data_IF_160365435072
#
_entry.id   IF_160365435072
#
_cell.length_a   1.000
_cell.length_b   1.000
_cell.length_c   1.000
_cell.angle_alpha   90.00
_cell.angle_beta   90.00
_cell.angle_gamma   90.00
#
_symmetry.space_group_name_H-M   'P 1'
#
loop_
_entity.id
_entity.type
_entity.pdbx_description
1 polymer ?
#
# COMPACT_ATOMS: atom_id res chain seq x y z
N UNK A 1 -2.08 32.29 52.12
CA UNK A 1 -2.73 32.53 50.91
C UNK A 1 -1.29 32.20 50.04
N UNK A 2 -0.42 32.45 49.94
CA UNK A 2 1.05 32.31 48.44
C UNK A 2 0.96 30.48 49.13
N UNK A 3 0.63 30.02 49.58
CA UNK A 3 1.15 28.19 49.77
C UNK A 3 -0.17 27.93 49.17
N UNK A 4 -1.46 28.28 48.91
CA UNK A 4 -2.39 27.67 48.44
C UNK A 4 -2.76 27.93 47.08
N UNK A 5 -2.09 28.90 46.47
CA UNK A 5 -1.70 29.47 45.76
C UNK A 5 -0.98 28.36 44.62
N UNK A 6 0.03 28.39 45.14
CA UNK A 6 1.03 27.03 44.47
C UNK A 6 0.35 25.59 44.25
N UNK A 7 -0.06 24.89 45.30
CA UNK A 7 -0.67 24.08 45.29
C UNK A 7 -1.90 24.09 44.34
N UNK A 8 -2.24 24.78 44.11
CA UNK A 8 -3.80 24.96 43.28
C UNK A 8 -3.02 25.19 41.73
N UNK A 9 -1.92 26.06 41.71
CA UNK A 9 -1.15 26.18 40.28
C UNK A 9 -0.20 24.56 39.83
N UNK A 10 0.14 23.63 41.44
CA UNK A 10 0.47 22.45 40.48
C UNK A 10 -0.43 21.49 40.55
N UNK A 11 -1.73 21.51 40.98
CA UNK A 11 -2.89 20.84 40.71
C UNK A 11 -3.34 20.77 39.36
N UNK A 12 -3.50 22.02 38.87
CA UNK A 12 -4.23 22.55 37.45
C UNK A 12 -2.72 22.05 36.46
N UNK A 13 -1.31 22.30 36.76
CA UNK A 13 -0.70 21.71 35.91
C UNK A 13 -0.43 20.13 35.84
N UNK A 14 -0.42 19.48 36.72
CA UNK A 14 -0.15 18.07 36.96
C UNK A 14 -2.36 17.04 36.11
N UNK A 15 -3.33 18.30 36.29
CA UNK A 15 -4.20 18.10 35.82
C UNK A 15 -4.62 18.36 34.32
N UNK A 16 -3.56 18.90 33.84
CA UNK A 16 -3.26 19.49 32.13
C UNK A 16 -2.55 18.56 31.58
N UNK A 17 -1.24 17.92 32.56
CA UNK A 17 -0.70 16.91 31.66
C UNK A 17 -1.26 15.64 31.58
N UNK A 18 -2.24 15.52 32.08
CA UNK A 18 -2.97 14.11 32.28
C UNK A 18 -4.24 14.16 31.64
N UNK A 19 -4.83 15.27 31.38
CA UNK A 19 -5.90 15.47 30.25
C UNK A 19 -5.05 15.25 28.90
N UNK A 20 -3.93 16.22 28.64
CA UNK A 20 -3.03 15.59 27.58
C UNK A 20 -2.62 14.62 26.78
N UNK A 21 -2.17 13.22 28.02
CA UNK A 21 -2.07 12.11 28.14
C UNK A 21 -3.01 11.36 27.64
N UNK A 22 -3.74 11.34 28.10
CA UNK A 22 -5.29 11.01 27.81
C UNK A 22 -5.96 11.14 26.28
N UNK A 23 -5.73 12.77 26.04
CA UNK A 23 -5.79 12.83 24.55
C UNK A 23 -5.03 11.85 23.87
N UNK A 24 -3.77 11.83 23.93
CA UNK A 24 -2.40 11.30 23.05
C UNK A 24 -3.18 9.88 22.96
N UNK A 25 -3.23 9.18 23.89
CA UNK A 25 -3.60 7.72 24.18
C UNK A 25 -5.10 7.32 23.31
N UNK A 26 -5.85 8.26 23.51
CA UNK A 26 -7.09 7.97 22.68
C UNK A 26 -7.06 8.62 21.32
N UNK A 27 -6.28 9.09 20.98
CA UNK A 27 -5.56 9.23 19.70
C UNK A 27 -4.99 7.94 18.98
N UNK A 28 -4.15 7.59 19.94
CA UNK A 28 -3.16 6.70 19.82
C UNK A 28 -4.42 5.15 19.45
N UNK A 29 -4.89 5.50 20.19
CA UNK A 29 -5.82 4.14 20.32
C UNK A 29 -7.10 4.13 19.13
N UNK A 30 -6.83 5.40 18.57
CA UNK A 30 -8.14 5.69 17.80
C UNK A 30 -9.52 5.92 18.15
N UNK A 31 -9.53 6.17 19.34
CA UNK A 31 -11.03 6.56 19.58
C UNK A 31 -11.58 7.66 19.33
N UNK A 32 -10.39 8.60 19.16
CA UNK A 32 -11.13 10.38 18.65
C UNK A 32 -11.49 9.82 16.98
N UNK A 33 -11.19 9.20 16.55
CA UNK A 33 -11.46 9.01 14.84
C UNK A 33 -12.95 8.54 14.64
N UNK A 34 -12.79 7.29 15.33
CA UNK A 34 -13.79 6.23 16.03
C UNK A 34 -15.32 7.25 16.18
N UNK A 35 -15.04 8.57 17.04
CA UNK A 35 -16.31 9.49 17.28
C UNK A 35 -16.96 9.94 16.06
N UNK A 36 -15.61 10.38 15.08
CA UNK A 36 -16.55 11.22 14.04
C UNK A 36 -17.29 10.21 12.68
N UNK A 37 -16.44 9.23 13.07
CA UNK A 37 -16.25 7.73 11.96
C UNK A 37 -17.12 6.30 12.26
N UNK A 38 -18.43 6.52 11.99
CA UNK A 38 -19.08 4.94 12.14
C UNK A 38 -18.47 4.02 11.77
N UNK A 39 -18.36 2.48 12.13
CA UNK A 39 -17.94 1.63 11.41
C UNK A 39 -19.87 0.85 11.24
N UNK A 40 -19.71 0.13 10.16
CA UNK A 40 -20.76 -0.97 10.51
C UNK A 40 -20.47 -2.60 10.19
N UNK A 41 -20.82 -3.49 11.60
CA UNK A 41 -20.18 -4.25 11.63
C UNK A 41 -20.88 -5.37 10.67
N UNK A 42 -21.98 -5.12 10.14
CA UNK A 42 -22.83 -5.82 9.39
C UNK A 42 -22.62 -5.83 7.61
N UNK A 43 -21.80 -4.90 6.92
CA UNK A 43 -21.43 -4.32 6.24
C UNK A 43 -20.87 -6.23 5.74
N UNK A 44 -21.32 -6.17 4.30
CA UNK A 44 -21.16 -7.56 3.57
C UNK A 44 -18.85 -6.83 2.93
N UNK A 45 -18.91 -5.80 2.81
CA UNK A 45 -18.20 -5.22 2.19
C UNK A 45 -16.81 -6.03 2.96
N UNK A 46 -15.18 -5.61 1.81
CA UNK A 46 -14.28 -5.83 2.30
C UNK A 46 -12.91 -5.39 1.66
N UNK A 47 -11.97 -4.88 2.18
CA UNK A 47 -10.97 -4.55 1.78
C UNK A 47 -10.17 -4.95 0.44
N UNK A 48 -10.60 -5.86 0.08
CA UNK A 48 -10.28 -6.64 -1.19
C UNK A 48 -11.22 -5.79 -2.08
N UNK A 49 -12.28 -4.73 -2.26
CA UNK A 49 -12.97 -4.73 -2.70
C UNK A 49 -12.36 -3.46 -3.11
N UNK A 50 -12.07 -2.58 -2.47
CA UNK A 50 -11.27 -0.79 -2.33
C UNK A 50 -10.06 -1.22 -3.47
N UNK A 51 -9.28 -2.43 -3.35
CA UNK A 51 -7.95 -2.54 -4.05
C UNK A 51 -8.53 -2.75 -5.10
N UNK A 52 -9.75 -3.73 -5.62
CA UNK A 52 -10.07 -3.81 -6.79
C UNK A 52 -10.46 -2.16 -7.54
N UNK A 53 -11.18 -1.23 -6.97
CA UNK A 53 -11.40 -0.14 -7.40
C UNK A 53 -10.58 0.74 -7.68
N UNK A 54 -9.40 1.20 -6.66
CA UNK A 54 -8.39 1.38 -7.17
C UNK A 54 -7.45 0.75 -8.89
N UNK A 55 -7.23 -0.08 -8.86
CA UNK A 55 -6.84 -0.80 -9.93
C UNK A 55 -7.77 -0.70 -10.94
N UNK A 56 -8.95 -0.61 -11.06
CA UNK A 56 -9.58 -0.50 -12.24
C UNK A 56 -9.87 1.05 -12.58
N UNK A 57 -9.69 1.91 -11.87
CA UNK A 57 -10.02 3.31 -11.87
C UNK A 57 -8.39 3.13 -12.43
N UNK A 58 -7.33 2.85 -12.75
CA UNK A 58 -6.20 3.11 -13.20
C UNK A 58 -5.99 2.27 -14.22
N UNK A 59 -7.05 1.92 -14.60
CA UNK A 59 -6.78 1.40 -16.04
C UNK A 59 -6.29 -0.70 -16.38
N UNK A 60 -6.27 -1.20 -15.09
CA UNK A 60 -5.39 -2.39 -14.91
C UNK A 60 -6.38 -3.05 -15.60
N UNK A 61 -5.84 -4.19 -16.98
CA UNK A 61 -7.05 -4.98 -17.32
C UNK A 61 -6.08 -6.02 -16.83
N UNK A 62 -4.70 -6.69 -16.60
CA UNK A 62 -4.27 -8.22 -16.32
C UNK A 62 -4.17 -7.61 -14.63
N UNK A 63 -3.91 -8.98 -13.77
CA UNK A 63 -3.49 -8.47 -12.42
C UNK A 63 -3.02 -10.47 -12.45
N UNK A 64 -1.52 -10.87 -12.31
CA UNK A 64 -0.95 -11.76 -12.36
C UNK A 64 -0.51 -12.72 -10.76
N UNK A 65 -0.96 -13.28 -10.77
CA UNK A 65 -1.16 -14.18 -8.58
C UNK A 65 -0.45 -15.44 -9.24
N UNK A 66 0.17 -15.85 -8.25
CA UNK A 66 -0.40 -17.80 -7.68
C UNK A 66 -0.88 -17.37 -6.04
N UNK A 67 -2.07 -17.57 -6.24
CA UNK A 67 -3.40 -17.46 -5.80
C UNK A 67 -2.70 -18.35 -3.90
N UNK A 68 -3.27 -17.22 -3.25
CA UNK A 68 -3.22 -17.97 -1.73
C UNK A 68 -4.22 -17.39 -0.77
N UNK A 69 -4.27 -18.25 0.69
CA UNK A 69 -5.80 -17.01 1.68
C UNK A 69 -5.36 -15.65 2.25
N UNK A 70 -4.02 -15.43 2.08
CA UNK A 70 -4.05 -13.96 2.61
C UNK A 70 -4.87 -12.04 1.38
N UNK A 71 -4.88 -13.31 0.18
CA UNK A 71 -4.48 -11.94 -1.23
C UNK A 71 -6.18 -12.73 -1.38
N UNK A 72 -6.95 -13.66 -1.20
CA UNK A 72 -8.32 -14.39 -1.70
C UNK A 72 -9.07 -12.99 -1.97
N UNK A 73 -9.24 -12.00 -0.98
CA UNK A 73 -10.18 -10.85 -1.58
C UNK A 73 -10.15 -10.30 -2.10
N UNK A 74 -8.76 -9.90 -2.84
CA UNK A 74 -8.50 -8.96 -3.78
C UNK A 74 -8.24 -9.67 -4.84
N UNK A 75 -8.51 -11.20 -5.22
CA UNK A 75 -8.48 -11.84 -6.24
C UNK A 75 -9.75 -11.62 -7.11
N UNK A 76 -10.65 -12.20 -6.02
CA UNK A 76 -11.87 -12.22 -6.10
C UNK A 76 -12.70 -11.38 -6.28
N UNK A 77 -12.42 -9.68 -5.57
CA UNK A 77 -12.45 -8.73 -6.52
C UNK A 77 -12.28 -8.18 -7.88
N UNK A 78 -11.39 -8.19 -7.59
CA UNK A 78 -10.68 -7.87 -9.04
C UNK A 78 -11.38 -8.59 -10.06
N UNK A 79 -11.73 -9.80 -10.23
CA UNK A 79 -12.66 -10.60 -11.24
C UNK A 79 -14.12 -9.79 -11.59
N UNK A 80 -14.80 -9.69 -10.28
CA UNK A 80 -15.96 -8.97 -10.32
C UNK A 80 -16.00 -7.37 -10.74
N UNK A 81 -15.30 -7.31 -10.77
CA UNK A 81 -15.07 -5.66 -11.43
C UNK A 81 -14.37 -5.37 -13.06
N UNK A 82 -14.26 -6.93 -13.52
CA UNK A 82 -13.87 -7.22 -14.95
C UNK A 82 -12.05 -7.14 -14.79
N UNK A 83 -11.22 -7.13 -14.05
CA UNK A 83 -9.34 -7.30 -14.15
C UNK A 83 -9.62 -9.02 -14.19
N UNK A 84 -8.47 -9.39 -15.29
CA UNK A 84 -8.47 -10.43 -15.48
C UNK A 84 -7.49 -11.03 -14.94
N UNK A 85 -8.01 -12.16 -13.86
CA UNK A 85 -6.90 -12.33 -12.62
C UNK A 85 -6.05 -13.78 -13.56
N UNK A 86 -4.80 -13.51 -13.59
CA UNK A 86 -4.24 -14.61 -14.34
C UNK A 86 -3.15 -15.36 -13.62
N UNK A 87 -3.52 -16.96 -13.30
CA UNK A 87 -2.95 -17.63 -12.78
C UNK A 87 -1.50 -17.97 -13.03
N UNK A 88 -0.42 -18.24 -11.81
CA UNK A 88 0.91 -18.66 -12.62
C UNK A 88 1.43 -19.55 -11.82
N UNK A 89 2.21 -20.40 -12.19
CA UNK A 89 2.60 -21.71 -11.46
C UNK A 89 4.27 -21.12 -10.51
N UNK A 90 4.45 -20.35 -10.51
CA UNK A 90 5.69 -19.70 -9.56
C UNK A 90 5.22 -17.83 -9.56
N UNK A 91 5.95 -17.76 -8.16
CA UNK A 91 5.22 -15.94 -7.98
C UNK A 91 6.43 -14.99 -8.72
N UNK A 92 7.89 -15.29 -8.86
CA UNK A 92 8.25 -14.62 -10.03
C UNK A 92 7.79 -14.37 -11.50
N UNK A 93 7.33 -15.65 -12.51
CA UNK A 93 6.25 -15.67 -12.99
C UNK A 93 5.33 -14.78 -13.18
N UNK A 94 4.64 -14.19 -12.27
CA UNK A 94 3.45 -13.34 -11.85
C UNK A 94 3.95 -12.13 -12.02
N UNK A 95 5.15 -11.43 -11.26
CA UNK A 95 5.91 -10.65 -11.19
C UNK A 95 7.22 -9.89 -12.62
N UNK A 96 7.24 -11.22 -13.03
CA UNK A 96 7.95 -10.95 -14.66
C UNK A 96 6.74 -10.94 -15.30
N UNK A 97 5.84 -11.26 -15.30
CA UNK A 97 4.47 -11.24 -16.25
C UNK A 97 4.15 -9.77 -16.49
N UNK A 98 3.60 -8.86 -14.88
CA UNK A 98 3.84 -7.41 -14.93
C UNK A 98 4.88 -7.24 -15.33
N UNK A 99 5.98 -7.60 -15.24
CA UNK A 99 7.08 -6.57 -15.83
C UNK A 99 7.01 -6.06 -17.55
N UNK A 100 6.77 -7.41 -18.24
CA UNK A 100 6.38 -7.70 -19.40
C UNK A 100 5.17 -6.34 -19.91
N UNK A 101 4.35 -6.59 -19.42
CA UNK A 101 3.00 -5.56 -19.60
C UNK A 101 3.59 -4.09 -19.48
N UNK A 102 3.80 -4.43 -18.25
CA UNK A 102 4.70 -2.53 -18.35
C UNK A 102 5.52 -2.46 -19.11
N UNK A 103 6.47 -2.69 -19.98
CA UNK A 103 7.16 -2.66 -20.78
C UNK A 103 6.54 -2.86 -22.68
N UNK A 104 5.72 -3.38 -22.42
CA UNK A 104 5.27 -3.99 -23.53
C UNK A 104 3.96 -2.53 -23.88
N UNK A 105 3.51 -2.27 -22.68
CA UNK A 105 2.08 -1.46 -22.58
C UNK A 105 1.78 0.12 -22.37
N UNK A 106 3.40 0.58 -21.75
CA UNK A 106 3.70 1.72 -21.37
C UNK A 106 2.95 1.97 -19.91
N UNK A 107 2.11 0.75 -19.34
CA UNK A 107 1.34 1.16 -18.31
C UNK A 107 1.83 0.13 -17.13
N UNK A 108 1.59 0.52 -15.72
CA UNK A 108 2.20 0.25 -14.93
C UNK A 108 1.71 -1.71 -14.80
N UNK A 109 2.79 -2.63 -14.69
CA UNK A 109 1.91 -4.22 -14.46
C UNK A 109 1.66 -4.55 -12.94
N UNK A 110 1.01 -5.15 -12.62
CA UNK A 110 0.06 -5.55 -10.96
C UNK A 110 0.12 -7.17 -11.29
N UNK A 111 1.65 -7.42 -9.79
CA UNK A 111 1.39 -8.04 -9.41
C UNK A 111 0.82 -8.30 -7.83
N UNK A 112 -0.14 -9.94 -7.52
CA UNK A 112 -0.45 -9.59 -6.34
C UNK A 112 0.28 -11.48 -5.70
N UNK A 113 0.50 -10.84 -4.94
CA UNK A 113 0.82 -12.87 -4.02
C UNK A 113 1.19 -12.62 -2.37
N UNK A 114 0.71 -14.27 -2.56
CA UNK A 114 0.29 -14.35 -1.10
C UNK A 114 1.56 -13.88 0.39
N UNK A 115 1.71 -14.49 1.27
CA UNK A 115 2.52 -13.65 2.66
C UNK A 115 4.05 -14.68 2.62
N UNK A 116 4.87 -14.31 2.51
CA UNK A 116 5.99 -14.80 3.64
C UNK A 116 6.47 -15.30 2.52
N UNK A 117 6.88 -16.90 2.02
CA UNK A 117 7.35 -17.68 1.15
C UNK A 117 7.24 -16.29 -0.17
N UNK A 118 5.87 -16.41 -0.71
CA UNK A 118 4.90 -15.66 -2.18
C UNK A 118 5.82 -14.32 -2.07
N UNK A 119 6.31 -13.83 -1.39
CA UNK A 119 6.76 -12.68 -1.58
C UNK A 119 8.11 -12.32 -1.53
N UNK A 120 8.70 -13.40 -1.00
CA UNK A 120 10.29 -14.04 -1.05
C UNK A 120 10.57 -14.36 -2.27
N UNK A 121 9.85 -15.24 -3.07
CA UNK A 121 10.05 -15.88 -3.93
C UNK A 121 10.03 -14.65 -5.65
N UNK A 122 9.30 -13.09 -5.31
CA UNK A 122 9.40 -12.46 -6.40
C UNK A 122 10.57 -11.64 -6.00
N UNK A 123 11.61 -11.79 -5.11
CA UNK A 123 12.88 -10.94 -4.82
C UNK A 123 13.74 -10.94 -6.78
N UNK A 124 13.58 -11.77 -7.76
CA UNK A 124 14.42 -11.68 -8.47
C UNK A 124 13.93 -10.82 -9.68
N UNK A 125 13.01 -11.27 -9.04
CA UNK A 125 11.66 -10.11 -10.88
C UNK A 125 11.45 -8.87 -10.09
N UNK A 126 11.62 -8.24 -9.02
CA UNK A 126 11.41 -7.34 -8.82
C UNK A 126 12.69 -6.67 -8.78
N UNK A 127 14.07 -7.40 -8.70
CA UNK A 127 15.06 -6.27 -8.88
C UNK A 127 15.78 -5.95 -10.30
N UNK A 128 14.91 -7.00 -11.36
CA UNK A 128 14.82 -7.33 -12.40
C UNK A 128 14.35 -5.69 -12.96
N UNK A 129 12.83 -6.03 -12.63
CA UNK A 129 12.15 -4.67 -12.74
C UNK A 129 12.23 -3.45 -12.55
N UNK A 130 13.34 -3.44 -11.54
CA UNK A 130 14.53 -1.81 -11.04
C UNK A 130 15.36 -1.91 -11.90
N UNK A 131 16.08 -2.99 -12.08
CA UNK A 131 17.24 -2.71 -13.09
C UNK A 131 16.69 -1.67 -14.67
N UNK A 132 15.54 -2.43 -14.78
CA UNK A 132 14.61 -1.99 -15.84
C UNK A 132 13.96 -0.75 -15.80
N UNK A 133 14.06 -0.30 -14.75
CA UNK A 133 13.59 0.93 -14.50
C UNK A 133 12.06 0.55 -14.91
N UNK A 134 10.97 -0.36 -14.95
CA UNK A 134 9.87 -1.13 -15.04
C UNK A 134 8.82 -0.60 -13.81
N UNK A 135 7.94 0.42 -14.31
CA UNK A 135 6.68 0.45 -12.98
C UNK A 135 5.67 -0.12 -12.79
N UNK A 136 6.04 -1.18 -12.03
CA UNK A 136 5.61 -2.50 -11.22
C UNK A 136 4.95 -2.26 -9.70
N UNK A 137 3.74 -2.71 -9.45
CA UNK A 137 3.45 -2.92 -8.50
C UNK A 137 3.42 -4.44 -7.66
N UNK A 138 4.15 -4.19 -7.19
CA UNK A 138 3.93 -5.83 -6.14
C UNK A 138 3.02 -5.50 -4.43
N UNK A 139 1.94 -6.20 -4.61
CA UNK A 139 0.52 -6.08 -3.86
C UNK A 139 1.20 -7.53 -2.73
N UNK A 140 1.79 -7.84 -1.46
CA UNK A 140 1.99 -9.09 -0.95
C UNK A 140 1.22 -8.47 0.09
N UNK A 141 0.06 -9.95 0.03
CA UNK A 141 -0.45 -10.27 1.70
C UNK A 141 0.45 -10.00 3.08
N UNK A 142 0.11 -10.12 4.20
CA UNK A 142 1.14 -10.08 4.70
C UNK A 142 -0.15 -10.88 6.18
N UNK A 143 0.58 -11.26 7.62
CA UNK A 143 -0.20 -11.61 8.62
C UNK A 143 -1.48 -10.09 9.50
N UNK A 144 -2.20 -10.52 9.91
CA UNK A 144 -2.88 -10.07 10.48
C UNK A 144 -1.74 -8.91 11.65
N UNK A 145 -1.84 -7.80 11.65
CA UNK A 145 -1.49 -7.00 12.13
C UNK A 145 -1.16 -7.25 13.91
N UNK A 146 -1.93 -7.55 14.48
CA UNK A 146 -1.64 -7.98 16.31
C UNK A 146 -0.92 -9.24 16.17
N UNK A 147 -0.79 -10.38 14.99
CA UNK A 147 -0.46 -11.48 15.02
C UNK A 147 0.90 -11.85 14.43
N UNK A 148 1.46 -10.44 14.15
CA UNK A 148 2.78 -10.06 13.18
C UNK A 148 4.15 -10.09 14.73
N UNK A 149 5.23 -10.89 14.71
CA UNK A 149 6.05 -11.16 15.33
C UNK A 149 6.08 -11.93 16.32
N UNK A 150 4.59 -13.02 16.08
CA UNK A 150 3.90 -13.86 17.29
C UNK A 150 3.74 -15.70 16.71
N UNK A 151 4.56 -15.70 15.35
CA UNK A 151 4.71 -17.33 15.04
C UNK A 151 3.66 -17.37 14.12
N UNK A 152 2.63 -16.31 13.35
CA UNK A 152 1.81 -16.42 12.39
C UNK A 152 2.17 -16.93 11.10
N UNK A 153 1.39 -17.56 10.45
CA UNK A 153 1.76 -18.13 9.43
C UNK A 153 2.30 -17.31 8.61
N UNK A 154 3.47 -17.65 8.00
CA UNK A 154 3.96 -16.93 6.84
C UNK A 154 4.51 -15.57 6.93
N UNK A 155 4.50 -14.64 8.64
CA UNK A 155 4.92 -13.96 8.91
C UNK A 155 6.57 -14.07 8.60
N UNK A 156 7.08 -12.84 8.25
CA UNK A 156 8.22 -12.24 7.89
C UNK A 156 8.64 -10.90 8.01
N UNK A 157 9.45 -10.01 7.82
CA UNK A 157 9.86 -8.95 7.79
C UNK A 157 9.83 -8.73 6.33
N UNK A 158 8.96 -8.33 5.21
CA UNK A 158 8.93 -8.36 4.00
C UNK A 158 9.32 -6.39 3.48
N UNK A 159 9.22 -5.78 4.63
CA UNK A 159 9.20 -4.67 4.26
C UNK A 159 11.00 -4.06 4.02
N UNK A 160 11.54 -5.08 4.71
CA UNK A 160 12.88 -4.84 5.25
C UNK A 160 14.07 -5.46 3.75
N UNK A 161 12.98 -6.62 3.68
CA UNK A 161 13.22 -7.25 2.03
C UNK A 161 13.37 -6.60 0.88
N UNK A 162 12.51 -5.26 0.66
CA UNK A 162 11.99 -5.12 -0.35
C UNK A 162 12.35 -3.60 -0.26
N UNK A 163 13.44 -2.73 0.53
CA UNK A 163 13.47 -1.70 0.68
C UNK A 163 14.75 -1.57 -0.14
N UNK A 164 15.34 -1.89 -0.52
CA UNK A 164 16.77 -2.12 -1.24
C UNK A 164 16.14 -1.98 -2.83
N UNK A 165 15.22 -2.30 -3.08
CA UNK A 165 14.69 -2.89 -4.33
C UNK A 165 13.85 -2.17 -4.95
N UNK A 166 12.73 -1.64 -4.32
CA UNK A 166 11.68 -0.74 -4.47
C UNK A 166 11.65 0.45 -4.30
N UNK A 167 10.92 1.64 -5.26
CA UNK A 167 11.02 2.90 -4.49
C UNK A 167 9.89 3.32 -3.69
N UNK A 168 9.60 2.69 -3.10
CA UNK A 168 8.66 2.52 -1.86
C UNK A 168 7.97 1.20 -0.81
N UNK A 169 8.78 0.99 -0.38
CA UNK A 169 7.84 -0.18 0.37
C UNK A 169 6.65 0.40 1.80
N UNK A 170 5.77 -0.11 1.90
CA UNK A 170 4.75 0.42 2.75
C UNK A 170 3.75 -0.48 3.01
N UNK A 171 3.39 -0.67 4.14
CA UNK A 171 2.29 -1.44 4.96
C UNK A 171 1.42 -0.70 5.12
N UNK A 172 0.29 -0.94 4.84
CA UNK A 172 -1.39 -0.55 4.86
C UNK A 172 -1.78 -0.57 6.27
N UNK A 173 -2.48 -0.08 7.24
CA UNK A 173 -2.64 -0.30 9.02
C UNK A 173 -4.02 -0.35 8.73
N UNK A 174 -4.92 0.29 7.88
CA UNK A 174 -6.47 0.30 8.00
C UNK A 174 -7.10 0.04 6.79
N UNK A 175 -8.44 0.04 6.55
CA UNK A 175 -9.16 -0.37 5.66
C UNK A 175 -9.36 0.95 4.41
N UNK A 176 -9.53 2.05 5.61
CA UNK A 176 -9.55 3.44 4.70
C UNK A 176 -8.27 4.13 4.32
N UNK A 177 -6.79 3.34 4.64
CA UNK A 177 -5.43 3.55 3.88
C UNK A 177 -5.31 2.83 2.67
N UNK A 178 -6.22 2.43 2.31
CA UNK A 178 -6.14 1.55 1.09
C UNK A 178 -6.19 2.18 -0.12
N UNK A 179 -7.10 2.79 -0.04
CA UNK A 179 -7.02 3.94 -1.32
C UNK A 179 -6.22 4.56 -1.61
N UNK A 180 -5.74 5.77 -0.40
CA UNK A 180 -4.63 6.87 -0.73
C UNK A 180 -3.84 6.23 -0.96
N UNK A 181 -3.16 5.17 -0.06
CA UNK A 181 -1.89 4.47 -0.83
C UNK A 181 -1.58 3.46 -1.78
N UNK A 182 -2.53 3.14 -2.08
CA UNK A 182 -2.43 2.50 -4.00
C UNK A 182 -2.31 3.45 -4.87
N UNK A 183 -3.22 4.59 -4.87
CA UNK A 183 -3.08 5.53 -5.55
C UNK A 183 -1.23 6.20 -5.04
N UNK A 184 -1.07 6.73 -4.04
CA UNK A 184 0.39 6.79 -3.99
C UNK A 184 1.51 6.31 -4.88
N UNK A 185 1.35 4.85 -4.20
CA UNK A 185 2.19 3.36 -4.87
C UNK A 185 2.39 3.59 -6.30
N UNK A 186 1.10 3.36 -7.34
CA UNK A 186 0.88 3.69 -8.49
C UNK A 186 1.87 5.41 -9.02
N UNK A 187 1.25 6.21 -8.70
CA UNK A 187 1.82 7.76 -9.03
C UNK A 187 3.60 7.36 -8.60
N UNK A 188 3.52 7.05 -7.64
CA UNK A 188 5.27 6.94 -7.51
C UNK A 188 6.25 5.85 -8.30
N UNK A 189 5.50 4.98 -8.49
CA UNK A 189 5.93 4.00 -9.60
C UNK A 189 6.20 4.30 -10.92
N UNK A 190 5.73 5.30 -11.45
CA UNK A 190 5.49 5.70 -12.68
C UNK A 190 6.25 7.25 -12.82
N UNK A 191 6.38 8.34 -11.92
CA UNK A 191 7.12 8.94 -11.39
C UNK A 191 8.73 9.19 -11.59
N UNK A 192 9.17 10.05 -12.57
CA UNK A 192 10.85 10.09 -12.04
C UNK A 192 11.17 9.04 -12.79
N UNK A 193 12.42 8.90 -12.38
CA UNK A 193 12.59 7.55 -12.86
C UNK A 193 11.68 6.46 -12.53
N UNK A 194 11.42 5.50 -13.80
CA UNK A 194 9.95 4.61 -13.10
C UNK A 194 10.70 3.48 -12.61
N UNK A 195 9.97 2.46 -11.62
CA UNK A 195 10.46 1.54 -11.07
C UNK A 195 9.41 0.43 -10.19
N UNK A 196 9.68 -0.28 -9.89
CA UNK A 196 9.18 -1.51 -8.83
C UNK A 196 8.56 -0.35 -7.20
N UNK A 197 7.16 -0.83 -6.71
CA UNK A 197 6.95 -0.14 -5.66
C UNK A 197 6.52 -1.58 -4.92
N UNK A 198 6.12 -1.91 -3.46
CA UNK A 198 6.07 -2.80 -2.88
C UNK A 198 4.88 -2.36 -1.59
N UNK A 199 3.82 -2.93 -1.77
CA UNK A 199 2.61 -2.43 -0.74
C UNK A 199 1.92 -3.87 -0.23
N UNK A 200 2.19 -3.89 1.25
CA UNK A 200 1.94 -5.00 2.07
C UNK A 200 0.44 -4.48 2.35
N UNK A 201 -0.49 -5.80 2.46
CA UNK A 201 -1.97 -5.82 2.95
C UNK A 201 -2.12 -6.57 3.66
N UNK A 202 -1.84 -6.58 5.06
CA UNK A 202 -2.14 -7.78 6.31
C UNK A 202 -3.90 -8.16 5.86
N UNK A 203 -3.87 -8.89 6.02
CA UNK A 203 -5.01 -10.20 5.83
C UNK A 203 -6.54 -9.27 6.84
N UNK A 204 -6.31 -8.89 8.03
CA UNK A 204 -7.03 -8.22 8.90
C UNK A 204 -7.88 -7.08 8.39
N UNK A 205 -7.21 -6.69 7.21
CA UNK A 205 -7.85 -5.25 6.55
C UNK A 205 -8.43 -5.62 5.16
N UNK A 206 -7.90 -7.20 4.96
CA UNK A 206 -9.15 -7.42 3.65
C UNK A 206 -10.25 -8.11 3.65
N UNK A 207 -10.50 -8.77 4.63
CA UNK A 207 -11.93 -9.31 5.08
C UNK A 207 -12.62 -8.86 5.56
N UNK A 208 -13.89 -9.07 5.49
CA UNK A 208 -15.21 -8.50 6.06
C UNK A 208 -15.18 -8.12 7.73
N UNK A 209 -15.50 -7.40 8.12
CA UNK A 209 -15.61 -7.03 9.37
C UNK A 209 -16.09 -8.45 10.83
N UNK A 210 -16.64 -8.77 10.57
CA UNK A 210 -17.51 -10.02 11.13
C UNK A 210 -16.62 -11.23 11.05
N UNK A 211 -15.67 -11.29 10.25
CA UNK A 211 -14.98 -12.54 9.55
C UNK A 211 -13.34 -11.81 10.49
N UNK A 212 -12.85 -10.79 10.71
CA UNK A 212 -12.01 -10.21 11.32
C UNK A 212 -12.30 -10.18 12.82
N UNK A 213 -13.63 -10.04 13.38
CA UNK A 213 -13.91 -10.09 14.49
C UNK A 213 -14.18 -11.66 15.47
N UNK A 214 -14.35 -12.53 14.72
CA UNK A 214 -14.55 -13.97 15.06
C UNK A 214 -13.23 -14.30 14.98
N UNK A 215 -12.21 -13.95 13.91
CA UNK A 215 -10.92 -14.88 13.75
C UNK A 215 -9.35 -13.73 15.18
N UNK A 216 -9.95 -12.56 14.95
CA UNK A 216 -9.19 -12.00 16.57
C UNK A 216 -9.57 -12.53 17.84
N UNK A 217 -10.54 -13.21 17.83
CA UNK A 217 -11.88 -13.56 19.05
C UNK A 217 -12.67 -12.46 19.73
N UNK A 218 -12.94 -11.52 19.19
CA UNK A 218 -13.98 -9.88 19.40
C UNK A 218 -15.12 -10.96 20.11
N UNK A 219 -15.33 -11.79 19.54
CA UNK A 219 -16.85 -12.37 19.79
C UNK A 219 -16.72 -13.56 21.69
N UNK A 220 -15.12 -13.18 21.77
CA UNK A 220 -15.47 -14.23 23.23
C UNK A 220 -15.95 -14.02 24.20
N UNK A 221 -16.41 -14.52 25.59
CA UNK A 221 -17.26 -14.25 26.32
C UNK A 221 -16.04 -13.85 27.48
N UNK A 222 -15.53 -12.60 28.06
CA UNK A 222 -14.50 -12.57 29.09
C UNK A 222 -14.51 -12.67 30.44
N UNK A 223 -13.69 -13.34 30.83
CA UNK A 223 -13.99 -14.17 31.91
C UNK A 223 -13.45 -12.68 33.33
N UNK A 224 -13.74 -12.67 34.46
CA UNK A 224 -13.22 -11.61 35.11
C UNK A 224 -12.66 -9.98 34.50
N UNK A 225 -12.26 -9.17 35.38
CA UNK A 225 -11.50 -8.22 34.95
C UNK A 225 -10.55 -7.76 33.90
N UNK A 226 -9.81 -8.80 33.85
CA UNK A 226 -8.09 -8.84 32.94
C UNK A 226 -9.13 -9.31 31.67
N UNK A 227 -9.93 -10.25 31.38
CA UNK A 227 -10.61 -10.50 30.27
C UNK A 227 -11.76 -9.15 29.59
N UNK A 228 -12.51 -8.67 30.07
CA UNK A 228 -12.83 -7.51 30.07
C UNK A 228 -12.29 -6.36 29.28
N UNK A 229 -10.98 -5.99 29.59
CA UNK A 229 -9.72 -5.39 29.58
C UNK A 229 -9.64 -5.62 28.26
N UNK A 230 -9.26 -6.89 27.71
CA UNK A 230 -8.36 -7.36 26.85
C UNK A 230 -9.67 -7.57 25.61
N UNK A 231 -10.41 -7.75 26.05
CA UNK A 231 -11.95 -7.95 24.52
C UNK A 231 -12.18 -6.49 24.36
N UNK A 232 -12.22 -5.26 25.44
CA UNK A 232 -12.14 -4.46 25.45
C UNK A 232 -11.28 -3.55 24.00
N UNK A 233 -10.06 -4.13 24.07
CA UNK A 233 -8.74 -3.52 23.89
C UNK A 233 -9.00 -4.21 21.98
N UNK A 234 -9.54 -5.59 21.84
CA UNK A 234 -9.37 -6.23 20.54
C UNK A 234 -10.75 -5.48 19.99
N UNK A 235 -11.82 -5.52 20.40
CA UNK A 235 -12.99 -4.67 20.17
C UNK A 235 -12.87 -3.34 19.24
N UNK A 236 -11.83 -2.29 20.31
CA UNK A 236 -11.59 -0.94 19.80
C UNK A 236 -10.37 -1.34 18.40
N UNK A 237 -9.84 -2.38 18.60
CA UNK A 237 -8.61 -2.35 17.60
C UNK A 237 -9.39 -2.71 16.64
N UNK A 238 -10.19 -3.79 16.13
CA UNK A 238 -11.11 -3.81 15.15
C UNK A 238 -12.04 -2.56 14.51
N UNK A 239 -12.67 -1.73 15.40
CA UNK A 239 -13.77 -0.48 14.96
C UNK A 239 -12.36 0.00 14.45
N UNK A 240 -11.42 0.43 15.15
CA UNK A 240 -10.42 1.09 14.28
C UNK A 240 -9.92 0.84 13.24
N UNK A 241 -9.66 -0.46 12.46
CA UNK A 241 -9.16 -0.93 11.46
C UNK A 241 -10.71 -0.35 10.02
N UNK A 242 -11.65 -0.62 10.86
CA UNK A 242 -13.02 -0.57 9.88
C UNK A 242 -13.75 0.74 9.81
N UNK A 243 -12.87 1.74 10.95
CA UNK A 243 -13.44 3.15 11.16
C UNK A 243 -13.21 4.14 9.69
N UNK A 244 -14.61 4.46 9.30
CA UNK A 244 -14.50 4.96 8.23
C UNK A 244 -14.02 4.38 6.70
N UNK A 245 -14.47 3.30 6.54
CA UNK A 245 -13.79 2.24 5.65
C UNK A 245 -14.66 2.38 4.83
N UNK A 246 -15.74 2.83 4.61
CA UNK A 246 -16.67 2.69 3.22
C UNK A 246 -17.17 4.08 2.87
N UNK A 247 -16.73 4.80 3.46
CA UNK A 247 -16.81 6.62 2.95
C UNK A 247 -16.41 6.32 1.70
N UNK A 248 -17.28 6.95 0.95
CA UNK A 248 -16.27 7.37 -0.68
C UNK A 248 -15.35 8.30 -0.54
N UNK A 249 -14.49 7.91 -1.61
CA UNK A 249 -13.22 8.39 -1.40
C UNK A 249 -12.72 8.95 -2.93
N UNK A 250 -12.36 9.44 -3.25
CA UNK A 250 -11.25 10.19 -5.22
C UNK A 250 -10.72 8.55 -5.16
N UNK A 251 -10.84 7.40 -6.06
CA UNK A 251 -9.79 6.42 -6.79
C UNK A 251 -9.52 7.00 -8.30
N UNK A 252 -9.38 8.17 -8.25
CA UNK A 252 -8.86 8.41 -9.69
C UNK A 252 -6.91 8.28 -9.42
N UNK A 253 -6.26 8.34 -11.08
CA UNK A 253 -5.02 8.10 -10.79
C UNK A 253 -4.60 9.72 -10.55
N UNK A 254 -3.61 9.68 -9.57
CA UNK A 254 -2.35 10.74 -9.12
C UNK A 254 -1.95 11.48 -10.34
N UNK A 255 -1.45 12.14 -10.37
CA UNK A 255 -1.11 12.79 -11.46
C UNK A 255 0.82 12.58 -11.05
N UNK A 256 1.45 11.51 -12.54
CA UNK A 256 2.53 11.57 -13.11
C UNK A 256 3.43 12.57 -12.93
N UNK A 257 4.57 12.50 -12.48
CA UNK A 257 5.71 13.68 -12.62
C UNK A 257 6.58 12.96 -13.42
N UNK A 258 6.93 13.39 -14.92
CA UNK A 258 7.71 12.98 -16.18
C UNK A 258 8.59 14.26 -15.65
N UNK A 259 9.90 13.59 -15.69
CA UNK A 259 11.04 15.01 -15.91
C UNK A 259 11.10 15.49 -17.19
N UNK A 260 11.59 16.64 -17.39
CA UNK A 260 11.40 17.35 -18.18
C UNK A 260 12.73 18.47 -18.81
N UNK A 261 13.59 18.08 -19.38
CA UNK A 261 14.62 18.43 -19.42
C UNK A 261 14.43 20.22 -19.88
N UNK A 262 14.94 21.35 -18.98
CA UNK A 262 15.12 22.71 -18.76
C UNK A 262 15.26 23.40 -20.32
N UNK A 263 14.88 24.39 -20.65
CA UNK A 263 15.02 24.88 -21.98
C UNK A 263 17.68 25.60 -22.16
N UNK A 264 17.18 25.70 -20.60
CA UNK A 264 18.80 25.84 -20.69
C UNK A 264 19.61 24.30 -21.12
N UNK A 265 19.39 23.02 -20.00
CA UNK A 265 19.93 21.54 -20.73
C UNK A 265 19.41 21.55 -21.79
N UNK A 266 18.82 22.03 -23.09
CA UNK A 266 18.61 21.37 -24.19
C UNK A 266 19.81 22.22 -25.48
N UNK A 267 19.70 23.95 -24.75
CA UNK A 267 20.41 24.28 -25.76
C UNK A 267 22.02 23.97 -25.57
N UNK A 268 22.36 23.31 -24.02
CA UNK A 268 23.57 22.65 -23.74
C UNK A 268 23.81 21.93 -24.57
N UNK A 269 22.66 20.66 -25.03
CA UNK A 269 22.26 19.67 -25.96
C UNK A 269 22.87 19.97 -27.41
N UNK A 270 22.46 21.17 -27.56
CA UNK A 270 22.44 21.40 -28.99
C UNK A 270 23.70 22.10 -29.08
N UNK A 271 24.48 22.92 -28.82
CA UNK A 271 25.67 23.09 -28.71
C UNK A 271 26.33 22.11 -28.80
N UNK A 272 26.25 21.04 -28.11
CA UNK A 272 27.56 20.14 -28.01
C UNK A 272 27.37 19.13 -29.52
N UNK A 273 26.44 19.13 -29.46
CA UNK A 273 26.05 18.17 -31.06
C UNK A 273 26.53 18.85 -31.97
N UNK A 274 26.38 20.25 -32.31
CA UNK A 274 26.79 21.51 -33.35
C UNK A 274 27.95 21.26 -33.29
N UNK A 275 28.66 21.26 -32.48
CA UNK A 275 30.22 21.33 -32.40
C UNK A 275 31.06 19.78 -33.03
N UNK A 276 30.23 18.84 -32.41
CA UNK A 276 31.08 17.00 -32.90
C UNK A 276 31.11 17.66 -34.25
N UNK A 277 32.02 16.45 -34.16
CA UNK A 277 32.43 15.74 -35.75
C UNK A 277 32.44 14.79 -35.87
N UNK A 278 32.06 13.82 -34.62
CA UNK A 278 31.47 12.23 -34.74
C UNK A 278 31.04 11.89 -33.85
N UNK A 279 29.18 12.83 -33.82
CA UNK A 279 28.58 12.87 -32.61
C UNK A 279 27.95 11.38 -32.80
N UNK A 280 27.79 10.46 -32.12
CA UNK A 280 27.15 9.17 -31.41
C UNK A 280 26.00 9.06 -30.25
N UNK A 281 24.96 8.70 -31.05
CA UNK A 281 23.65 8.99 -29.84
C UNK A 281 23.31 7.54 -29.89
N UNK A 282 23.69 7.28 -28.46
CA UNK A 282 22.60 5.95 -27.93
C UNK A 282 21.70 6.05 -27.15
N UNK A 283 20.74 5.45 -27.84
CA UNK A 283 19.19 5.33 -27.72
C UNK A 283 18.97 4.28 -26.51
N UNK A 284 18.53 4.45 -25.22
CA UNK A 284 18.06 3.65 -24.72
C UNK A 284 16.75 2.96 -23.91
N UNK A 285 16.16 2.50 -23.58
CA UNK A 285 14.87 2.49 -23.09
C UNK A 285 13.57 3.16 -22.57
N UNK A 286 14.18 3.75 -21.80
CA UNK A 286 13.81 5.01 -21.27
C UNK A 286 13.78 6.07 -22.36
N UNK A 287 14.01 6.41 -23.70
CA UNK A 287 13.98 7.35 -24.78
C UNK A 287 12.15 6.93 -25.24
N UNK A 288 11.77 5.60 -24.84
CA UNK A 288 10.35 5.18 -25.26
C UNK A 288 9.56 5.57 -24.18
N UNK A 289 9.81 6.18 -23.15
CA UNK A 289 8.65 6.42 -22.35
C UNK A 289 8.01 7.78 -22.71
N UNK A 290 7.16 8.55 -21.88
CA UNK A 290 6.01 9.36 -22.01
C UNK A 290 6.89 10.52 -21.77
N UNK A 291 6.91 11.54 -21.95
CA UNK A 291 5.63 12.27 -22.97
C UNK A 291 6.51 11.95 -24.58
N UNK A 292 7.04 11.67 -24.92
CA UNK A 292 7.85 11.40 -26.67
C UNK A 292 7.12 10.60 -27.13
N UNK A 293 6.21 10.45 -28.11
CA UNK A 293 5.83 8.92 -28.57
C UNK A 293 6.70 8.21 -29.53
N UNK A 294 6.60 7.10 -29.29
CA UNK A 294 7.50 6.38 -30.11
C UNK A 294 7.98 6.64 -31.36
N UNK A 295 7.15 6.84 -31.70
CA UNK A 295 7.07 7.37 -33.66
C UNK A 295 8.30 8.59 -33.82
N UNK A 296 8.10 9.34 -33.12
CA UNK A 296 9.15 10.50 -32.98
C UNK A 296 10.97 10.39 -33.22
N UNK A 297 10.92 8.99 -32.16
CA UNK A 297 12.25 8.49 -32.16
C UNK A 297 12.82 7.45 -33.72
N UNK A 298 11.73 7.19 -34.55
CA UNK A 298 12.03 6.91 -35.55
C UNK A 298 12.60 7.66 -36.81
#
# INVERSE_FOLDING_TARGET
MALLAIIGTACAGLAAVLAAALVALAYRFGLLYQLCHKVDPRSPRHGGELVAEVLKAHGIRFLFTLAGGHISPVLVACEKVGIRVVDTRHEATAVFAADAVSRLSGRIGVAVVTAGPGVTNTVTAVKNAQMAESPVLLIGGAAASLQKGRGALQDIDQLSLFRTLCKVCVSVRTVRDIIPTLRKAIATAQSGTPGPVFVELPIDILYPFHVVEKEVGGTKTPRGLQGKVVQWYLQNYIRNLFAGAWEPRDVSPLPVQVPMATEDEVQRCVELVSRATKPLVLVGSQAMLPPTPAEELR
#
